data_IF_095319206458
#
_entry.id   IF_095319206458
#
_cell.length_a   1.000
_cell.length_b   1.000
_cell.length_c   1.000
_cell.angle_alpha   90.00
_cell.angle_beta   90.00
_cell.angle_gamma   90.00
#
_symmetry.space_group_name_H-M   'P 1'
#
loop_
_entity.id
_entity.type
_entity.pdbx_description
1 polymer ?
#
# COMPACT_ATOMS: atom_id res chain seq x y z
N UNK A 1 -15.15 -8.70 5.43
CA UNK A 1 -14.52 -8.33 4.14
C UNK A 1 -13.53 -9.22 3.98
N UNK A 2 -13.32 -10.11 2.67
CA UNK A 2 -12.27 -10.14 2.74
C UNK A 2 -11.23 -9.82 1.39
N UNK A 3 -10.13 -10.53 1.24
CA UNK A 3 -9.36 -9.79 0.34
C UNK A 3 -9.69 -9.87 -0.65
N UNK A 4 -10.67 -10.82 -1.45
CA UNK A 4 -11.22 -11.25 -2.30
C UNK A 4 -12.25 -10.11 -2.70
N UNK A 5 -12.65 -9.26 -2.25
CA UNK A 5 -13.41 -8.28 -1.90
C UNK A 5 -12.80 -7.14 -2.81
N UNK A 6 -11.91 -6.82 -2.26
CA UNK A 6 -10.39 -5.89 -2.66
C UNK A 6 -10.02 -5.68 -3.25
N UNK A 7 -9.74 -7.04 -4.13
CA UNK A 7 -9.16 -7.23 -5.36
C UNK A 7 -9.66 -6.87 -6.77
N UNK A 8 -10.91 -6.85 -6.61
CA UNK A 8 -12.02 -6.58 -8.10
C UNK A 8 -11.45 -5.72 -8.47
N UNK A 9 -11.48 -4.42 -7.14
CA UNK A 9 -11.29 -3.13 -7.56
C UNK A 9 -10.20 -2.94 -8.03
N UNK A 10 -9.16 -3.55 -8.02
CA UNK A 10 -7.87 -3.30 -8.64
C UNK A 10 -7.96 -3.37 -10.38
N UNK A 11 -8.56 -4.29 -10.76
CA UNK A 11 -8.65 -4.63 -12.24
C UNK A 11 -9.10 -3.87 -12.88
N UNK A 12 -8.29 -3.21 -14.01
CA UNK A 12 -8.53 -2.00 -14.65
C UNK A 12 -7.70 -0.64 -14.48
N UNK A 13 -7.31 -0.56 -13.21
CA UNK A 13 -6.22 0.43 -12.75
C UNK A 13 -4.93 0.00 -13.41
N UNK A 14 -4.62 1.48 -13.64
CA UNK A 14 -3.06 1.85 -14.11
C UNK A 14 -2.05 1.76 -12.70
N UNK A 15 -1.07 1.31 -12.54
CA UNK A 15 -0.37 1.32 -11.62
C UNK A 15 0.42 2.30 -12.01
N UNK A 16 0.78 3.18 -11.27
CA UNK A 16 1.56 4.58 -11.54
C UNK A 16 2.49 4.46 -10.32
N UNK A 17 2.63 3.52 -9.47
CA UNK A 17 4.15 3.57 -8.26
C UNK A 17 3.41 2.49 -7.24
N UNK A 18 4.82 1.93 -6.34
CA UNK A 18 4.74 1.04 -5.72
C UNK A 18 5.32 1.45 -4.62
N UNK A 19 5.03 1.25 -3.45
CA UNK A 19 5.63 1.67 -2.10
C UNK A 19 5.94 0.50 -1.07
N UNK A 20 7.11 0.16 -0.43
CA UNK A 20 6.90 -0.76 0.68
C UNK A 20 7.42 -0.05 1.62
N UNK A 21 6.48 -0.15 2.63
CA UNK A 21 7.04 -0.25 4.19
C UNK A 21 7.00 -1.57 4.94
N UNK A 22 8.46 -1.14 6.26
CA UNK A 22 8.54 -2.17 7.07
C UNK A 22 8.47 -1.65 8.22
N UNK A 23 8.08 -2.61 9.31
CA UNK A 23 8.09 -2.69 10.90
C UNK A 23 9.67 -2.57 11.10
N UNK A 24 10.42 -1.70 12.42
CA UNK A 24 11.64 -1.73 12.90
C UNK A 24 11.71 -3.31 13.98
N UNK A 25 10.62 -3.52 13.92
CA UNK A 25 9.94 -4.46 15.21
C UNK A 25 9.62 -5.51 14.85
N UNK A 26 9.75 -6.89 14.85
CA UNK A 26 9.36 -8.22 14.78
C UNK A 26 8.19 -8.59 15.21
N UNK A 27 7.64 -7.66 16.58
CA UNK A 27 6.73 -7.81 17.14
C UNK A 27 5.41 -6.98 17.01
N UNK A 28 5.51 -6.07 16.13
CA UNK A 28 4.29 -5.31 15.32
C UNK A 28 3.79 -5.64 13.95
N UNK A 29 2.91 -5.78 14.12
CA UNK A 29 1.41 -5.84 12.71
C UNK A 29 1.06 -4.51 12.17
N UNK A 30 1.53 -4.82 11.05
CA UNK A 30 1.84 -5.13 9.88
C UNK A 30 3.38 -5.15 10.17
N UNK A 31 3.89 -6.23 9.60
CA UNK A 31 5.77 -6.10 9.57
C UNK A 31 5.90 -5.86 8.05
N UNK A 32 5.01 -6.13 6.92
CA UNK A 32 5.29 -5.26 6.04
C UNK A 32 3.84 -4.81 5.32
N UNK A 33 4.67 -4.09 4.33
CA UNK A 33 3.18 -3.27 3.63
C UNK A 33 3.71 -2.76 2.45
N UNK A 34 3.06 -3.39 1.15
CA UNK A 34 2.77 -2.82 -0.13
C UNK A 34 2.01 -1.97 -0.25
N UNK A 35 1.87 -0.82 -1.02
CA UNK A 35 1.36 0.46 -1.85
C UNK A 35 1.10 0.16 -2.97
N UNK A 36 0.15 -0.26 -3.59
CA UNK A 36 -0.25 -0.24 -4.92
C UNK A 36 -0.51 1.38 -5.12
N UNK A 37 -0.20 2.20 -5.73
CA UNK A 37 -0.37 3.58 -5.95
C UNK A 37 -1.02 3.81 -7.39
N UNK A 38 -2.06 3.95 -7.67
CA UNK A 38 -2.87 4.07 -9.58
C UNK A 38 -2.73 5.71 -10.01
N UNK A 39 -3.24 5.45 -11.20
CA UNK A 39 -3.27 7.06 -12.35
C UNK A 39 -4.15 7.87 -11.76
N UNK A 40 -5.33 7.02 -11.13
CA UNK A 40 -6.62 7.85 -10.88
C UNK A 40 -6.70 8.39 -9.73
N UNK A 41 -5.33 9.06 -8.21
CA UNK A 41 -5.16 8.92 -7.23
C UNK A 41 -5.88 7.88 -6.16
N UNK A 42 -5.40 6.96 -6.20
CA UNK A 42 -5.98 6.10 -5.43
C UNK A 42 -5.35 5.05 -5.40
N UNK A 43 -5.26 4.48 -4.24
CA UNK A 43 -4.20 3.35 -3.73
C UNK A 43 -5.02 2.12 -2.93
N UNK A 44 -3.92 0.77 -3.11
CA UNK A 44 -4.46 -0.41 -2.48
C UNK A 44 -3.37 -1.01 -1.51
N UNK A 45 -3.47 -1.44 -0.08
CA UNK A 45 -2.51 -2.21 0.72
C UNK A 45 -2.82 -3.01 0.74
N UNK A 46 -1.28 -3.83 0.28
CA UNK A 46 -1.50 -5.20 0.75
C UNK A 46 -0.14 -5.28 2.06
N UNK A 47 -0.28 -6.21 3.18
CA UNK A 47 0.50 -6.32 4.34
C UNK A 47 0.78 -7.59 4.20
N UNK A 48 1.39 -7.67 5.63
CA UNK A 48 1.57 -9.22 6.62
C UNK A 48 1.46 -9.19 7.75
N UNK A 49 0.43 -9.48 8.01
CA UNK A 49 0.52 -9.66 9.68
C UNK A 49 1.64 -10.80 10.37
N UNK A 50 1.41 -11.99 9.34
CA UNK A 50 2.16 -13.05 9.75
C UNK A 50 3.14 -13.81 8.63
N UNK A 51 2.78 -15.02 7.94
CA UNK A 51 3.41 -15.66 6.27
C UNK A 51 2.44 -15.70 5.68
N UNK A 52 1.20 -14.68 5.72
CA UNK A 52 0.51 -14.89 4.64
C UNK A 52 0.31 -13.50 4.54
N UNK A 53 0.03 -12.83 3.14
CA UNK A 53 -0.31 -11.76 2.45
C UNK A 53 -1.92 -11.31 3.36
N UNK A 54 -2.20 -10.31 3.47
CA UNK A 54 -3.61 -9.84 3.95
C UNK A 54 -3.49 -9.04 3.37
N UNK A 55 -4.76 -7.81 3.33
CA UNK A 55 -5.08 -6.68 2.76
C UNK A 55 -6.02 -5.70 3.30
N UNK A 56 -5.74 -4.46 2.84
CA UNK A 56 -7.13 -3.65 3.29
C UNK A 56 -8.40 -3.99 2.12
N UNK A 57 -9.96 -4.12 3.00
CA UNK A 57 -10.89 -4.73 2.16
C UNK A 57 -11.42 -3.93 0.66
N UNK A 58 -10.59 -2.76 0.70
CA UNK A 58 -11.42 -1.62 -0.27
C UNK A 58 -10.34 -0.74 -1.20
N UNK A 59 -10.23 0.07 -2.22
CA UNK A 59 -9.41 1.28 -2.49
C UNK A 59 -9.57 1.66 -1.71
N UNK A 60 -8.23 3.06 -1.13
CA UNK A 60 -8.81 4.01 -0.36
C UNK A 60 -8.46 5.73 -1.63
N UNK A 61 -9.01 6.52 -1.45
CA UNK A 61 -8.51 7.50 -1.71
C UNK A 61 -7.09 8.73 -1.54
N UNK A 62 -6.22 8.09 -2.57
CA UNK A 62 -4.84 9.36 -1.96
C UNK A 62 -3.70 9.05 -3.04
N UNK A 63 -2.63 10.16 -2.99
CA UNK A 63 -1.75 9.84 -3.56
C UNK A 63 -0.01 9.41 -3.04
N UNK A 64 0.97 9.69 -3.53
CA UNK A 64 1.99 9.41 -3.38
C UNK A 64 2.23 9.96 -1.61
N UNK A 65 2.03 11.12 -1.50
CA UNK A 65 2.27 11.84 -0.05
C UNK A 65 0.87 11.37 0.91
N UNK A 66 0.03 10.71 0.31
CA UNK A 66 -1.06 9.91 1.61
C UNK A 66 -0.62 8.78 1.92
N UNK A 67 0.36 8.02 0.90
CA UNK A 67 0.77 6.90 1.49
C UNK A 67 1.80 7.03 1.84
N UNK A 68 2.85 8.59 2.22
CA UNK A 68 4.14 8.79 2.79
C UNK A 68 3.53 8.73 3.95
N UNK A 69 2.61 9.34 4.55
CA UNK A 69 2.02 10.10 5.72
C UNK A 69 1.39 9.04 6.32
N UNK A 70 0.99 8.03 5.76
CA UNK A 70 0.47 7.02 6.29
C UNK A 70 1.33 6.46 7.37
N UNK A 71 0.70 6.48 8.56
CA UNK A 71 1.55 5.79 9.94
C UNK A 71 2.79 6.32 9.72
N UNK A 72 3.25 7.29 9.84
CA UNK A 72 4.38 8.00 9.66
C UNK A 72 4.87 8.22 10.92
N UNK A 73 4.06 8.34 11.52
CA UNK A 73 3.89 9.17 13.24
C UNK A 73 4.04 7.85 14.00
N UNK A 74 3.69 6.21 13.69
CA UNK A 74 4.42 5.40 14.51
C UNK A 74 5.64 5.04 13.94
N UNK A 75 6.94 5.57 14.79
CA UNK A 75 8.36 5.57 14.53
C UNK A 75 8.72 4.10 14.07
N UNK A 76 8.23 3.67 14.57
CA UNK A 76 8.64 1.79 14.00
C UNK A 76 7.95 1.34 12.47
N UNK A 77 8.06 2.22 11.67
CA UNK A 77 7.98 2.01 10.58
C UNK A 77 8.50 2.28 9.53
N UNK A 78 9.25 2.53 8.40
CA UNK A 78 9.75 3.16 7.33
C UNK A 78 9.67 2.67 5.94
N UNK A 79 9.79 3.54 5.19
CA UNK A 79 10.13 3.90 3.14
C UNK A 79 11.45 2.93 3.31
N UNK A 80 11.17 1.09 2.81
CA UNK A 80 12.44 0.57 2.49
C UNK A 80 12.63 0.71 0.40
N UNK A 81 11.07 0.66 0.50
CA UNK A 81 11.42 0.94 -1.07
C UNK A 81 10.14 1.59 -2.18
N UNK A 82 10.68 3.05 -2.75
CA UNK A 82 9.70 3.55 -3.74
C UNK A 82 10.42 3.84 -5.07
N UNK A 83 9.11 3.42 -5.87
CA UNK A 83 9.23 3.44 -7.75
C UNK A 83 7.78 4.47 -7.57
N UNK A 84 8.30 5.41 -8.69
CA UNK A 84 7.13 5.98 -9.01
C UNK A 84 7.35 6.83 -10.80
N UNK A 85 6.24 6.72 -11.49
CA UNK A 85 6.38 7.00 -12.84
C UNK A 85 5.26 7.92 -13.22
N UNK A 86 5.86 8.87 -12.92
CA UNK A 86 4.67 10.48 -13.34
C UNK A 86 4.44 10.29 -15.04
N UNK A 87 4.53 9.67 -15.56
CA UNK A 87 4.40 8.86 -17.08
C UNK A 87 2.58 8.77 -17.27
N UNK A 88 2.28 7.27 -16.11
CA UNK A 88 1.69 6.79 -16.26
C UNK A 88 0.44 7.74 -15.60
N UNK A 89 -0.64 7.84 -16.92
CA UNK A 89 -1.71 8.81 -16.59
C UNK A 89 -3.10 8.16 -16.60
N UNK A 90 -4.31 8.47 -16.34
CA UNK A 90 -5.55 8.17 -16.51
C UNK A 90 -5.76 7.78 -18.41
#
# INVERSE_FOLDING_TARGET
MSIKDGIKDIVGKKIKGVVVKESYSLNRSPRSQVFLLFSDDTYYEFYTERDWIDSISRIHEGDLESVRGYLSEDEDRRIVCEYYDETITD
#
